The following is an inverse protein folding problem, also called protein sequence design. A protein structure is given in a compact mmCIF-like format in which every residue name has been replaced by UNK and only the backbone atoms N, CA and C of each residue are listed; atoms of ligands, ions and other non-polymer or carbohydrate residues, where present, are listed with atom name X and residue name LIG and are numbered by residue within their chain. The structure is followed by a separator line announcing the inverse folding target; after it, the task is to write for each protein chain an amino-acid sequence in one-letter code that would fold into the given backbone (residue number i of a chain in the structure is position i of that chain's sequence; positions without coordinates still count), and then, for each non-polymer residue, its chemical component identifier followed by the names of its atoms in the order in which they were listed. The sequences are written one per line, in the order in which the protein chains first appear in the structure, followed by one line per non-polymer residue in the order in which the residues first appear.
data_IF_661929527455
#
_entry.id   IF_661929527455
#
_cell.length_a   1.000
_cell.length_b   1.000
_cell.length_c   1.000
_cell.angle_alpha   90.00
_cell.angle_beta   90.00
_cell.angle_gamma   90.00
#
_symmetry.space_group_name_H-M   'P 1'
#
loop_
_entity.id
_entity.type
_entity.pdbx_description
1 polymer ?
#
# COMPACT_ATOMS: atom_id res chain seq x y z
N UNK A 1 -6.66 -8.26 12.68
CA UNK A 1 -7.78 -8.30 11.90
C UNK A 1 -8.84 -6.94 12.31
N UNK A 2 -9.36 -6.81 13.71
CA UNK A 2 -10.22 -5.77 13.23
C UNK A 2 -9.63 -3.95 13.25
N UNK A 3 -8.56 -3.89 13.99
CA UNK A 3 -7.82 -2.84 13.22
C UNK A 3 -7.72 -2.32 11.99
N UNK A 4 -7.19 -3.28 11.58
CA UNK A 4 -7.27 -3.36 10.17
C UNK A 4 -8.40 -2.93 9.28
N UNK A 5 -9.85 -3.41 9.44
CA UNK A 5 -10.98 -3.28 8.79
C UNK A 5 -10.96 -2.29 9.64
N UNK A 6 -11.14 -1.07 10.60
CA UNK A 6 -11.48 0.21 10.79
C UNK A 6 -10.61 0.74 10.05
N UNK A 7 -9.10 0.70 10.08
CA UNK A 7 -8.68 1.25 9.23
C UNK A 7 -9.10 1.52 7.55
N UNK A 8 -9.33 0.71 6.95
CA UNK A 8 -9.95 0.34 5.70
C UNK A 8 -11.38 1.15 5.39
N UNK A 9 -12.38 1.06 6.74
CA UNK A 9 -13.51 1.81 6.75
C UNK A 9 -13.45 2.78 6.62
N UNK A 10 -12.47 3.46 7.68
CA UNK A 10 -12.46 5.13 7.70
C UNK A 10 -11.72 5.94 6.24
N UNK A 11 -11.12 4.87 5.24
CA UNK A 11 -10.59 5.29 3.94
C UNK A 11 -11.88 5.58 3.00
N UNK A 12 -12.93 5.15 3.42
CA UNK A 12 -14.20 4.80 2.62
C UNK A 12 -14.22 4.43 0.42
N UNK A 13 -13.03 3.71 0.48
CA UNK A 13 -12.92 3.35 -0.81
C UNK A 13 -14.10 2.47 -1.65
N UNK A 14 -14.43 2.72 -2.40
CA UNK A 14 -15.51 2.27 -3.42
C UNK A 14 -15.05 0.47 -3.62
N UNK A 15 -16.04 -0.27 -4.01
CA UNK A 15 -15.97 -1.93 -4.38
C UNK A 15 -15.10 -2.15 -5.61
N UNK A 16 -14.40 -3.23 -5.70
CA UNK A 16 -13.49 -3.87 -5.94
C UNK A 16 -14.51 -4.66 -6.77
N UNK A 17 -13.77 -5.33 -7.57
CA UNK A 17 -14.33 -6.29 -8.73
C UNK A 17 -15.25 -7.21 -8.35
N UNK A 18 -15.91 -7.54 -7.36
CA UNK A 18 -16.41 -8.65 -6.97
C UNK A 18 -17.64 -8.26 -6.30
N UNK A 19 -17.64 -6.67 -6.69
CA UNK A 19 -19.07 -5.20 -5.91
C UNK A 19 -19.20 -5.36 -4.31
N UNK A 20 -18.05 -6.27 -3.65
CA UNK A 20 -19.09 -6.29 -2.35
C UNK A 20 -18.09 -4.69 -1.44
N UNK A 21 -19.20 -4.50 -1.23
CA UNK A 21 -18.80 -2.54 -0.64
C UNK A 21 -18.44 -3.05 0.62
N UNK A 22 -18.06 -1.67 1.70
CA UNK A 22 -17.78 -2.28 2.79
C UNK A 22 -18.39 -2.21 4.10
N UNK A 23 -19.89 -1.74 3.60
CA UNK A 23 -21.17 -2.21 4.54
C UNK A 23 -21.56 -3.50 4.28
N UNK A 24 -21.40 -4.06 2.57
CA UNK A 24 -21.70 -5.48 2.85
C UNK A 24 -20.76 -6.42 3.29
N UNK A 25 -19.43 -6.36 3.86
CA UNK A 25 -18.72 -6.69 4.71
C UNK A 25 -18.79 -6.76 6.20
N UNK A 26 -18.98 -5.94 6.15
CA UNK A 26 -19.48 -5.79 7.65
C UNK A 26 -20.88 -6.27 8.29
N UNK A 27 -21.23 -6.50 7.29
CA UNK A 27 -22.78 -7.71 7.95
C UNK A 27 -22.61 -8.92 8.57
N UNK A 28 -21.62 -9.50 8.03
CA UNK A 28 -20.73 -10.56 8.90
C UNK A 28 -19.44 -10.69 9.01
N UNK A 29 -19.26 -9.56 9.56
CA UNK A 29 -17.97 -9.11 9.74
C UNK A 29 -16.78 -10.13 10.75
N UNK A 30 -17.33 -10.81 11.65
CA UNK A 30 -16.44 -11.52 12.39
C UNK A 30 -16.27 -12.83 11.65
N UNK A 31 -16.72 -13.50 10.91
CA UNK A 31 -17.21 -14.11 10.33
C UNK A 31 -16.03 -14.40 9.28
N UNK A 32 -16.38 -13.25 8.03
CA UNK A 32 -15.63 -12.75 7.07
C UNK A 32 -14.34 -12.48 7.43
N UNK A 33 -13.50 -11.89 9.07
CA UNK A 33 -12.45 -11.91 9.46
C UNK A 33 -11.65 -12.78 9.65
N UNK A 34 -12.95 -14.00 10.47
CA UNK A 34 -11.97 -15.09 10.75
C UNK A 34 -11.79 -15.77 9.46
N UNK A 35 -12.33 -16.25 8.62
CA UNK A 35 -12.38 -16.35 7.46
C UNK A 35 -10.49 -16.21 6.62
N UNK A 36 -11.16 -14.86 6.30
CA UNK A 36 -9.49 -13.94 5.89
C UNK A 36 -8.30 -14.16 6.79
N UNK A 37 -8.21 -14.59 7.87
CA UNK A 37 -6.81 -14.60 9.06
C UNK A 37 -7.08 -16.01 8.85
N UNK A 38 -7.93 -17.34 8.50
CA UNK A 38 -7.71 -18.53 8.07
C UNK A 38 -6.63 -18.60 7.03
N UNK A 39 -7.45 -17.98 5.83
CA UNK A 39 -6.47 -18.22 4.28
C UNK A 39 -5.42 -17.42 4.71
N UNK A 40 -4.68 -16.35 5.02
CA UNK A 40 -3.94 -15.97 5.67
C UNK A 40 -2.61 -16.38 6.08
N UNK A 41 -3.25 -17.46 7.30
CA UNK A 41 -1.97 -17.61 8.21
C UNK A 41 -1.91 -19.37 6.98
N UNK A 42 -2.57 -19.45 6.35
CA UNK A 42 -2.73 -21.05 5.49
C UNK A 42 -1.77 -20.70 3.89
N UNK A 43 -0.62 -20.95 4.20
CA UNK A 43 0.58 -21.01 3.12
C UNK A 43 0.11 -20.91 2.03
N UNK A 44 0.12 -20.23 0.58
CA UNK A 44 -0.72 -20.39 -0.78
C UNK A 44 -2.02 -20.17 -0.86
N UNK A 45 -3.16 -20.27 0.07
CA UNK A 45 -4.22 -20.32 0.60
C UNK A 45 -5.03 -19.13 -0.15
N UNK A 46 -4.70 -17.99 0.25
CA UNK A 46 -5.12 -16.52 0.01
C UNK A 46 -4.26 -16.54 -1.12
N UNK A 47 -5.48 -15.86 -1.93
CA UNK A 47 -5.25 -15.75 -3.54
C UNK A 47 -5.97 -14.14 -3.66
N UNK A 48 -5.08 -12.82 -4.21
CA UNK A 48 -5.46 -11.89 -3.97
C UNK A 48 -6.50 -12.25 -5.53
N UNK A 49 -7.90 -11.20 -5.47
CA UNK A 49 -8.46 -10.93 -7.13
C UNK A 49 -7.47 -9.83 -7.53
N UNK A 50 -7.69 -9.47 -8.81
CA UNK A 50 -7.69 -8.71 -10.16
C UNK A 50 -7.97 -7.13 -9.34
N UNK A 51 -7.48 -6.57 -9.32
CA UNK A 51 -7.89 -4.68 -9.55
C UNK A 51 -9.17 -4.65 -9.94
N UNK A 52 -10.31 -3.74 -9.85
CA UNK A 52 -11.22 -3.15 -10.78
C UNK A 52 -10.31 -1.73 -11.03
N UNK A 53 -10.53 -1.24 -12.88
CA UNK A 53 -10.04 -0.32 -13.61
C UNK A 53 -10.79 0.74 -13.42
N UNK A 54 -9.91 1.85 -13.11
CA UNK A 54 -11.32 2.94 -13.17
C UNK A 54 -10.29 4.23 -13.50
N UNK A 55 -10.70 5.02 -14.88
CA UNK A 55 -10.38 5.77 -14.95
C UNK A 55 -11.12 7.24 -14.54
N UNK A 56 -9.74 7.92 -13.63
CA UNK A 56 -9.71 9.28 -13.21
C UNK A 56 -9.20 9.88 -13.79
N UNK A 57 -10.72 11.38 -14.28
CA UNK A 57 -9.84 12.92 -14.77
C UNK A 57 -8.69 13.20 -13.73
N UNK A 58 -7.46 13.52 -15.00
CA UNK A 58 -6.14 14.21 -14.52
C UNK A 58 -6.17 15.67 -15.05
N UNK A 59 -7.28 15.83 -15.46
CA UNK A 59 -7.73 17.53 -16.03
C UNK A 59 -6.54 17.70 -17.92
N UNK A 60 -7.03 18.07 -18.38
CA UNK A 60 -6.78 18.48 -19.59
C UNK A 60 -6.90 17.38 -20.81
N UNK A 61 -7.91 16.72 -20.51
CA UNK A 61 -8.11 15.35 -21.35
C UNK A 61 -7.57 14.20 -21.44
N UNK A 62 -6.50 13.64 -19.91
CA UNK A 62 -5.80 12.99 -19.88
C UNK A 62 -6.65 12.08 -18.41
N UNK A 63 -6.31 11.03 -18.35
CA UNK A 63 -6.98 10.23 -17.18
C UNK A 63 -5.51 10.16 -16.70
N UNK A 64 -5.74 9.03 -15.23
CA UNK A 64 -5.05 8.39 -14.45
C UNK A 64 -5.75 7.16 -14.38
N UNK A 65 -5.64 5.87 -14.97
CA UNK A 65 -5.60 4.49 -14.18
C UNK A 65 -5.27 4.28 -13.03
N UNK A 66 -6.72 3.91 -11.85
CA UNK A 66 -6.73 3.06 -10.83
C UNK A 66 -7.37 1.79 -10.74
N UNK A 67 -6.22 1.31 -10.00
CA UNK A 67 -7.03 0.10 -9.79
C UNK A 67 -7.41 0.16 -8.27
N UNK A 68 -8.72 -0.47 -8.48
CA UNK A 68 -9.41 -0.40 -6.76
C UNK A 68 -9.21 -2.19 -6.87
N UNK A 69 -8.42 -2.82 -5.40
CA UNK A 69 -8.73 -3.75 -4.83
C UNK A 69 -10.11 -4.20 -4.15
N UNK A 70 -10.72 -4.96 -3.99
CA UNK A 70 -11.70 -6.22 -2.97
C UNK A 70 -11.03 -5.65 -1.67
N UNK A 71 -12.04 -5.20 -0.75
CA UNK A 71 -12.59 -4.77 0.24
C UNK A 71 -11.54 -6.15 1.71
N UNK A 72 -11.74 -7.44 1.08
CA UNK A 72 -10.98 -8.27 1.64
C UNK A 72 -9.27 -7.86 1.43
N UNK A 73 -8.80 -8.03 0.18
CA UNK A 73 -7.66 -7.99 -0.45
C UNK A 73 -7.16 -6.58 0.56
N UNK A 74 -7.62 -5.43 0.56
CA UNK A 74 -7.43 -4.31 0.90
C UNK A 74 -7.15 -4.38 2.76
N UNK A 75 -8.24 -5.16 3.33
CA UNK A 75 -7.88 -5.47 4.64
C UNK A 75 -6.47 -6.42 5.00
N UNK A 76 -6.55 -7.70 4.18
CA UNK A 76 -4.77 -7.98 4.20
C UNK A 76 -3.56 -7.47 4.25
N UNK A 77 -3.88 -6.23 3.03
CA UNK A 77 -3.06 -5.58 2.61
C UNK A 77 -2.70 -4.17 3.63
N UNK A 78 -3.85 -3.86 4.69
CA UNK A 78 -3.55 -3.48 6.00
C UNK A 78 -3.36 -4.01 6.95
N UNK A 79 -3.38 -5.80 6.86
CA UNK A 79 -2.37 -6.52 8.02
C UNK A 79 -1.36 -6.00 7.82
N UNK A 80 -1.01 -6.27 6.18
CA UNK A 80 1.14 -6.76 6.26
C UNK A 80 1.47 -5.32 6.40
N UNK A 81 0.77 -4.38 6.07
CA UNK A 81 1.61 -2.95 5.97
C UNK A 81 1.41 -2.71 7.69
N UNK A 82 0.72 -3.08 8.55
CA UNK A 82 0.44 -2.91 10.42
C UNK A 82 1.83 -3.93 10.84
N UNK A 83 2.28 -4.86 10.09
CA UNK A 83 3.46 -5.87 10.56
C UNK A 83 4.45 -5.40 10.18
N UNK A 84 4.56 -4.85 8.85
CA UNK A 84 5.74 -4.24 8.32
C UNK A 84 6.00 -3.21 8.55
N UNK A 85 5.39 -2.42 8.59
CA UNK A 85 5.78 -0.84 9.21
C UNK A 85 7.00 -0.20 10.73
N UNK A 86 6.31 -1.36 11.80
CA UNK A 86 7.18 -1.13 13.18
C UNK A 86 8.72 -1.82 12.40
N UNK A 87 9.11 -2.46 11.73
CA UNK A 87 10.24 -3.23 11.15
C UNK A 87 10.83 -2.14 10.21
N UNK A 88 9.87 -1.36 9.05
CA UNK A 88 11.04 -0.83 8.00
C UNK A 88 11.27 0.41 8.65
N UNK A 89 9.90 1.08 9.48
CA UNK A 89 10.41 2.78 10.03
C UNK A 89 11.23 2.84 10.68
N UNK A 90 12.51 2.38 11.43
CA UNK A 90 13.60 2.78 11.87
C UNK A 90 14.66 3.02 10.80
N UNK A 91 14.22 1.84 9.43
CA UNK A 91 15.83 1.58 8.22
C UNK A 91 15.41 2.57 7.47
N UNK A 92 14.03 3.59 7.60
CA UNK A 92 13.89 4.45 6.41
C UNK A 92 14.88 6.11 7.16
N UNK A 93 15.23 6.47 5.80
CA UNK A 93 16.08 8.21 6.06
C UNK A 93 15.22 9.07 6.33
N UNK A 94 16.08 9.83 7.18
CA UNK A 94 15.59 10.88 8.23
C UNK A 94 14.49 11.79 7.25
N UNK A 95 15.35 12.36 5.98
CA UNK A 95 14.81 13.14 4.91
C UNK A 95 13.67 12.13 4.21
N UNK A 96 13.30 11.38 4.29
CA UNK A 96 11.78 10.62 3.86
C UNK A 96 10.44 10.82 4.35
N UNK A 97 10.26 12.11 3.38
CA UNK A 97 8.36 12.09 4.46
C UNK A 97 7.13 11.55 3.69
N UNK A 98 7.49 10.60 2.49
CA UNK A 98 6.15 10.40 1.93
C UNK A 98 5.51 8.84 2.53
N UNK A 99 4.15 9.08 3.07
CA UNK A 99 3.44 8.03 3.44
C UNK A 99 3.77 6.92 4.52
N UNK A 100 4.68 7.89 5.43
CA UNK A 100 4.95 7.42 6.95
C UNK A 100 4.41 7.95 8.22
N UNK A 101 3.99 7.51 8.74
CA UNK A 101 3.44 7.41 9.97
C UNK A 101 4.44 8.38 10.99
N UNK A 102 3.24 9.59 11.51
CA UNK A 102 4.28 10.97 11.97
C UNK A 102 5.12 12.09 11.17
N UNK A 103 5.23 11.55 9.49
CA UNK A 103 5.73 12.46 8.42
C UNK A 103 4.57 13.00 7.90
N UNK A 104 4.84 14.28 6.86
CA UNK A 104 4.24 15.08 6.36
C UNK A 104 4.67 15.65 5.15
N UNK A 105 4.67 16.42 4.48
CA UNK A 105 5.06 17.20 3.12
C UNK A 105 5.36 18.84 4.09
N UNK A 106 4.50 19.05 4.76
CA UNK A 106 5.04 20.26 5.77
C UNK A 106 6.45 20.01 6.66
N UNK A 107 6.73 18.93 6.80
CA UNK A 107 7.68 18.42 7.39
C UNK A 107 9.17 18.50 6.34
N UNK A 108 8.78 17.63 5.37
CA UNK A 108 9.43 18.06 4.01
C UNK A 108 10.36 19.34 3.85
N UNK A 109 8.80 20.75 3.79
CA UNK A 109 9.22 21.82 3.22
C UNK A 109 10.01 22.84 4.41
N UNK A 110 10.04 22.80 5.71
CA UNK A 110 10.87 22.92 6.78
C UNK A 110 11.74 22.61 6.55
N UNK A 111 12.32 20.89 6.44
CA UNK A 111 13.71 20.92 5.76
C UNK A 111 14.10 21.25 4.87
N UNK A 112 14.04 21.68 3.76
CA UNK A 112 14.41 22.21 2.55
C UNK A 112 14.53 23.80 3.22
N UNK A 113 13.81 24.40 3.89
CA UNK A 113 14.24 25.39 3.69
C UNK A 113 15.71 25.40 5.50
N UNK A 114 15.34 24.60 6.23
CA UNK A 114 16.70 24.48 6.70
C UNK A 114 17.56 24.23 6.10
N UNK A 115 18.00 23.54 5.21
CA UNK A 115 18.88 23.67 4.02
C UNK A 115 19.27 24.86 3.34
N UNK A 116 18.44 25.38 2.89
CA UNK A 116 18.38 26.68 2.30
C UNK A 116 18.65 27.80 3.27
N UNK A 117 18.74 28.14 5.04
CA UNK A 117 19.23 28.50 5.53
C UNK A 117 21.10 28.68 6.14
N UNK A 118 21.24 27.63 5.53
CA UNK A 118 22.46 26.62 5.74
C UNK A 118 23.38 26.75 4.45
N UNK A 119 22.82 27.84 3.38
CA UNK A 119 23.28 27.89 2.49
C UNK A 119 23.24 27.41 0.91
N UNK A 120 22.45 26.18 1.02
CA UNK A 120 22.19 25.02 -0.21
C UNK A 120 21.46 25.91 -0.94
N UNK A 121 21.45 26.34 -1.40
CA UNK A 121 20.82 27.37 -2.90
C UNK A 121 20.31 26.77 -4.02
N UNK A 122 20.94 25.87 -4.29
CA UNK A 122 20.57 25.42 -5.65
C UNK A 122 20.17 23.95 -5.46
N UNK A 123 18.51 23.82 -5.86
CA UNK A 123 17.88 22.30 -5.95
C UNK A 123 18.03 21.45 -7.74
N UNK A 124 18.68 20.22 -7.07
CA UNK A 124 18.13 19.27 -8.21
C UNK A 124 16.40 18.39 -8.09
N UNK A 125 15.45 18.96 -9.09
CA UNK A 125 14.64 18.48 -8.84
C UNK A 125 14.65 17.37 -9.74
N UNK A 126 13.71 16.16 -9.46
CA UNK A 126 14.04 15.21 -10.23
C UNK A 126 12.78 14.33 -9.83
N UNK A 127 12.42 13.87 -10.50
CA UNK A 127 11.18 12.96 -10.70
C UNK A 127 10.90 11.38 -11.02
N UNK A 128 10.44 10.53 -10.62
CA UNK A 128 10.36 8.96 -11.14
C UNK A 128 8.99 9.34 -11.96
N UNK A 129 9.50 8.48 -13.75
CA UNK A 129 8.28 8.93 -14.61
C UNK A 129 7.78 7.09 -14.26
N UNK A 130 6.08 7.31 -13.78
CA UNK A 130 5.55 5.81 -13.63
C UNK A 130 6.20 4.99 -13.20
N UNK A 131 6.39 5.62 -11.79
CA UNK A 131 7.50 4.51 -10.16
C UNK A 131 6.34 3.21 -10.43
N UNK A 132 5.43 3.15 -9.69
CA UNK A 132 4.93 1.80 -9.69
C UNK A 132 4.10 1.03 -11.04
N UNK A 133 4.39 1.93 -12.16
CA UNK A 133 4.25 0.78 -13.65
C UNK A 133 5.18 0.30 -13.70
N UNK A 134 6.66 0.62 -13.48
CA UNK A 134 8.02 0.79 -14.21
C UNK A 134 8.99 0.20 -13.07
N UNK A 135 8.49 -0.42 -11.56
CA UNK A 135 9.69 -0.69 -10.93
C UNK A 135 9.20 -2.37 -10.90
N UNK A 136 11.07 -2.82 -10.87
CA UNK A 136 10.76 -4.17 -10.86
C UNK A 136 10.73 -5.00 -9.92
N UNK A 137 9.49 -6.18 -9.86
CA UNK A 137 9.10 -6.91 -8.90
C UNK A 137 9.87 -7.23 -7.91
N UNK A 138 11.15 -8.02 -8.38
CA UNK A 138 12.03 -8.69 -8.09
C UNK A 138 13.43 -7.98 -6.84
N UNK A 139 13.57 -6.46 -7.25
CA UNK A 139 13.94 -5.50 -6.42
C UNK A 139 13.28 -5.39 -5.03
N UNK A 140 11.69 -5.10 -5.44
CA UNK A 140 10.83 -5.00 -4.40
C UNK A 140 11.17 -6.46 -3.15
N UNK A 141 10.73 -7.71 -3.98
CA UNK A 141 10.97 -9.19 -3.29
C UNK A 141 12.45 -9.41 -2.63
N UNK A 142 13.33 -9.00 -2.96
CA UNK A 142 14.58 -8.76 -2.95
C UNK A 142 15.25 -7.96 -1.29
N UNK A 143 14.66 -7.01 -1.89
CA UNK A 143 15.04 -5.83 -0.57
C UNK A 143 13.99 -5.69 0.57
N UNK A 144 12.23 -6.81 0.39
CA UNK A 144 11.82 -7.02 1.50
C UNK A 144 12.54 -8.46 2.13
N UNK A 145 13.30 -9.66 1.15
CA UNK A 145 13.75 -10.51 2.01
C UNK A 145 14.82 -10.28 2.63
N UNK A 146 15.76 -9.42 2.44
CA UNK A 146 16.73 -8.98 3.53
C UNK A 146 16.31 -8.85 4.83
N UNK A 147 15.80 -8.30 5.11
CA UNK A 147 14.30 -7.60 6.43
C UNK A 147 13.90 -8.78 6.98
N UNK A 148 13.10 -9.78 5.91
CA UNK A 148 11.88 -10.21 6.52
C UNK A 148 12.00 -11.56 6.04
N UNK A 149 12.55 -12.81 7.07
CA UNK A 149 12.48 -13.86 7.29
C UNK A 149 11.43 -14.98 6.61
N UNK A 150 10.17 -14.50 6.66
CA UNK A 150 8.77 -15.41 6.87
C UNK A 150 8.78 -15.15 5.54
N UNK A 151 8.72 -16.52 5.23
CA UNK A 151 8.72 -16.77 3.76
C UNK A 151 6.76 -16.60 3.09
N UNK A 152 5.87 -16.79 4.00
CA UNK A 152 4.31 -16.48 4.08
C UNK A 152 4.16 -15.00 4.04
N UNK A 153 4.90 -14.28 4.31
CA UNK A 153 4.88 -12.74 4.24
C UNK A 153 5.31 -12.90 2.17
N UNK A 154 6.58 -13.11 2.55
CA UNK A 154 6.86 -12.97 1.29
C UNK A 154 6.35 -12.98 -0.26
N UNK A 155 5.52 -14.54 0.09
CA UNK A 155 4.93 -15.06 -0.74
C UNK A 155 3.28 -14.52 -0.90
N UNK A 156 3.21 -13.94 0.24
CA UNK A 156 1.59 -12.86 0.35
C UNK A 156 2.20 -11.59 -0.82
N UNK A 157 2.96 -11.00 -0.05
CA UNK A 157 3.25 -9.77 -1.08
C UNK A 157 3.68 -9.95 -2.57
N UNK A 158 4.27 -11.06 -2.76
CA UNK A 158 4.89 -11.07 -4.44
C UNK A 158 3.22 -12.24 -5.35
N UNK A 159 2.32 -12.82 -4.64
CA UNK A 159 0.88 -12.61 -4.92
C UNK A 159 0.06 -11.33 -5.49
N UNK A 160 0.37 -10.36 -4.18
CA UNK A 160 0.01 -8.79 -4.21
C UNK A 160 0.60 -8.06 -5.83
N UNK A 161 1.95 -8.45 -5.89
CA UNK A 161 2.34 -7.67 -6.46
C UNK A 161 2.08 -7.93 -8.33
N UNK A 162 2.25 -9.64 -8.72
CA UNK A 162 0.97 -9.82 -9.42
C UNK A 162 -0.02 -10.45 -9.90
N UNK A 163 -0.76 -9.55 -8.49
CA UNK A 163 -2.46 -9.06 -8.94
C UNK A 163 -2.94 -7.92 -10.02
N UNK A 164 -3.25 -8.76 -11.49
CA UNK A 164 -3.04 -7.89 -12.39
C UNK A 164 -4.00 -6.82 -11.86
N UNK A 165 -4.79 -6.13 -12.88
CA UNK A 165 -5.96 -5.49 -13.28
C UNK A 165 -6.63 -5.81 -14.07
N UNK A 166 -7.81 -5.63 -13.94
CA UNK A 166 -9.11 -6.13 -14.77
C UNK A 166 -10.00 -4.88 -15.04
#
# INVERSE_FOLDING_TARGET
MRKAFKNVRRNRGAAGIDKVSIQMFEVNLEENLDSLMRDLKTRGKFQPKPLRRVLIPKGKGKTRPLGIPVVRDRIAQEVLRQLLSPIFEPLFHEDSFGFRPGRNCHLALERVLDLWQQGYKVVLDADIQGFFDNIPHSVIVVELASVVADGNILGLVERFLRAGVM
#
